data_IF_882826695112
#
_entry.id   IF_882826695112
#
_cell.length_a   1.000
_cell.length_b   1.000
_cell.length_c   1.000
_cell.angle_alpha   90.00
_cell.angle_beta   90.00
_cell.angle_gamma   90.00
#
_symmetry.space_group_name_H-M   'P 1'
#
loop_
_entity.id
_entity.type
_entity.pdbx_description
1 polymer ?
#
# COMPACT_ATOMS: atom_id res chain seq x y z
N UNK A 1 11.45 -0.35 -17.71
CA UNK A 1 11.58 0.51 -16.24
C UNK A 1 12.07 1.87 -16.34
N UNK A 2 10.99 2.32 -15.25
CA UNK A 2 10.61 3.35 -14.63
C UNK A 2 12.03 4.06 -13.52
N UNK A 3 11.86 3.03 -12.28
CA UNK A 3 12.62 3.85 -11.46
C UNK A 3 14.18 3.25 -12.00
N UNK A 4 14.32 2.30 -12.32
CA UNK A 4 16.03 1.68 -12.63
C UNK A 4 16.09 0.91 -14.15
N UNK A 5 15.95 1.98 -14.94
CA UNK A 5 16.35 1.82 -16.35
C UNK A 5 16.67 0.92 -17.12
N UNK A 6 17.82 0.35 -16.54
CA UNK A 6 19.23 0.01 -16.54
C UNK A 6 19.44 -1.65 -16.29
N UNK A 7 17.94 -2.02 -15.11
CA UNK A 7 17.68 -3.21 -14.93
C UNK A 7 19.52 -3.97 -14.41
N UNK A 8 20.44 -2.80 -13.43
CA UNK A 8 21.49 -3.38 -13.28
C UNK A 8 21.53 -3.53 -11.19
N UNK A 9 20.07 -4.14 -11.00
CA UNK A 9 19.58 -3.85 -9.03
C UNK A 9 19.27 -5.52 -9.63
N UNK A 10 19.93 -6.52 -8.85
CA UNK A 10 20.01 -7.86 -8.47
C UNK A 10 17.96 -7.67 -7.92
N UNK A 11 16.80 -8.52 -8.47
CA UNK A 11 15.43 -8.41 -7.71
C UNK A 11 15.16 -9.93 -7.60
N UNK A 12 14.61 -9.85 -6.05
CA UNK A 12 13.88 -11.27 -5.46
C UNK A 12 12.77 -10.79 -5.62
N UNK A 13 11.64 -12.02 -6.18
CA UNK A 13 10.24 -11.32 -6.31
C UNK A 13 9.80 -12.52 -5.27
N UNK A 14 8.58 -11.78 -3.92
CA UNK A 14 7.78 -12.46 -3.07
C UNK A 14 6.51 -12.25 -3.76
N UNK A 15 5.65 -13.58 -3.57
CA UNK A 15 4.55 -13.25 -3.68
C UNK A 15 3.64 -13.25 -2.34
N UNK A 16 2.62 -12.94 -2.33
CA UNK A 16 1.15 -12.31 -1.29
C UNK A 16 0.78 -13.45 -1.21
N UNK A 17 -0.21 -13.85 -0.01
CA UNK A 17 -0.96 -15.18 0.01
C UNK A 17 -2.66 -14.65 0.46
N UNK A 18 -2.68 -14.69 -0.75
CA UNK A 18 -4.26 -14.01 -0.82
C UNK A 18 -5.28 -14.35 0.19
N UNK A 19 -5.28 -15.45 0.88
CA UNK A 19 -6.38 -15.91 1.93
C UNK A 19 -5.95 -15.65 3.27
N UNK A 20 -4.91 -14.67 3.15
CA UNK A 20 -4.41 -14.47 5.00
C UNK A 20 -4.39 -13.08 4.50
N UNK A 21 -4.63 -12.68 5.71
CA UNK A 21 -5.04 -11.00 6.15
C UNK A 21 -3.99 -10.28 6.32
N UNK A 22 -3.87 -8.28 6.58
CA UNK A 22 -3.21 -7.83 6.38
C UNK A 22 -2.14 -7.73 7.56
N UNK A 23 -2.73 -8.31 8.67
CA UNK A 23 -2.04 -8.68 9.76
C UNK A 23 -0.31 -9.75 9.16
N UNK A 24 -0.87 -10.57 8.39
CA UNK A 24 0.21 -11.38 8.27
C UNK A 24 0.62 -11.00 7.24
N UNK A 25 0.56 -9.96 6.36
CA UNK A 25 1.43 -9.38 5.52
C UNK A 25 2.12 -8.61 6.18
N UNK A 26 1.79 -7.86 7.12
CA UNK A 26 2.11 -6.99 7.94
C UNK A 26 3.78 -7.76 8.64
N UNK A 27 3.48 -8.58 9.24
CA UNK A 27 4.28 -9.69 10.00
C UNK A 27 5.27 -10.26 9.19
N UNK A 28 5.04 -10.54 7.55
CA UNK A 28 5.71 -10.81 6.97
C UNK A 28 7.24 -9.52 6.85
N UNK A 29 6.33 -8.46 6.45
CA UNK A 29 7.33 -7.37 6.28
C UNK A 29 8.58 -7.15 7.69
N UNK A 30 7.63 -7.69 8.85
CA UNK A 30 8.39 -7.64 10.15
C UNK A 30 9.87 -8.40 10.10
N UNK A 31 9.07 -9.24 9.32
CA UNK A 31 10.37 -10.85 9.56
C UNK A 31 11.38 -10.33 7.90
N UNK A 32 11.26 -9.43 7.24
CA UNK A 32 12.04 -8.97 5.90
C UNK A 32 12.79 -7.74 6.43
N UNK A 33 12.86 -7.27 7.92
CA UNK A 33 12.99 -5.86 7.87
C UNK A 33 14.61 -5.78 8.00
N UNK A 34 14.90 -6.85 8.79
CA UNK A 34 16.87 -7.12 8.89
C UNK A 34 17.59 -6.90 7.53
N UNK A 35 17.14 -7.12 6.51
CA UNK A 35 17.53 -6.81 4.90
C UNK A 35 18.08 -5.43 4.95
N UNK A 36 16.95 -4.42 5.50
CA UNK A 36 17.45 -3.02 5.38
C UNK A 36 18.74 -2.77 5.88
N UNK A 37 19.41 -3.30 6.69
CA UNK A 37 20.65 -3.01 7.42
C UNK A 37 21.27 -4.24 6.46
N UNK A 38 21.26 -4.76 5.52
CA UNK A 38 21.99 -5.20 4.44
C UNK A 38 22.17 -4.56 3.25
N UNK A 39 21.39 -3.28 3.11
CA UNK A 39 21.46 -2.80 2.03
C UNK A 39 20.01 -3.08 1.07
N UNK A 40 19.05 -4.40 1.71
CA UNK A 40 18.29 -4.21 0.71
C UNK A 40 17.01 -3.21 1.02
N UNK A 41 16.64 -3.12 -0.62
CA UNK A 41 15.53 -2.10 -0.64
C UNK A 41 13.85 -2.78 -1.05
N UNK A 42 12.78 -2.62 -0.12
CA UNK A 42 11.81 -3.52 0.08
C UNK A 42 10.85 -2.74 -0.37
N UNK A 43 10.14 -2.80 -1.59
CA UNK A 43 9.43 -2.83 -2.26
C UNK A 43 8.02 -2.98 -2.30
N UNK A 44 6.80 -2.94 -2.21
CA UNK A 44 5.62 -3.25 -2.48
C UNK A 44 4.97 -2.53 -3.15
N UNK A 45 5.01 -3.13 -4.48
CA UNK A 45 3.64 -2.49 -5.70
C UNK A 45 2.63 -2.80 -5.73
N UNK A 46 1.87 -2.15 -5.41
CA UNK A 46 0.19 -2.51 -5.50
C UNK A 46 -0.55 -1.28 -5.58
N UNK A 47 -1.73 -0.77 -5.09
CA UNK A 47 -2.80 -0.05 -5.44
C UNK A 47 -3.46 0.85 -3.72
N UNK A 48 -3.56 1.95 -3.57
CA UNK A 48 -4.28 2.37 -2.40
C UNK A 48 -5.76 1.97 -2.45
N UNK A 49 -6.67 2.01 -3.62
CA UNK A 49 -7.60 1.65 -4.37
C UNK A 49 -7.53 0.98 -5.77
N UNK A 50 -8.49 -0.16 -5.56
CA UNK A 50 -7.95 -1.66 -6.61
C UNK A 50 -9.86 -1.89 -7.04
N UNK A 51 -10.43 -1.07 -7.20
CA UNK A 51 -12.12 -1.75 -8.05
C UNK A 51 -12.45 -1.56 -9.27
N UNK A 52 -12.03 -2.38 -10.37
CA UNK A 52 -11.97 -2.23 -11.66
C UNK A 52 -13.64 -2.27 -12.26
N UNK A 53 -14.18 -2.99 -11.02
CA UNK A 53 -15.61 -2.80 -11.43
C UNK A 53 -16.80 -1.57 -11.21
N UNK A 54 -15.58 -0.46 -10.53
CA UNK A 54 -16.29 0.72 -10.22
C UNK A 54 -15.47 1.93 -11.15
N UNK A 55 -14.74 1.68 -12.11
CA UNK A 55 -14.14 2.50 -13.31
C UNK A 55 -15.00 3.15 -13.77
N UNK A 56 -14.21 5.00 -14.00
CA UNK A 56 -14.80 5.85 -14.09
C UNK A 56 -14.40 6.17 -15.91
N UNK A 57 -14.58 7.06 -16.70
CA UNK A 57 -13.82 7.72 -17.87
C UNK A 57 -12.33 7.83 -17.34
N UNK A 58 -11.71 8.33 -18.10
CA UNK A 58 -10.37 8.28 -17.56
C UNK A 58 -10.35 9.92 -16.88
N UNK A 59 -11.49 10.85 -17.91
CA UNK A 59 -10.83 12.55 -16.91
C UNK A 59 -12.47 12.43 -16.27
N UNK A 60 -13.23 11.32 -15.42
CA UNK A 60 -14.44 11.71 -14.81
C UNK A 60 -13.87 11.98 -13.47
N UNK A 61 -14.82 12.35 -13.11
CA UNK A 61 -14.37 12.76 -11.49
C UNK A 61 -13.72 11.36 -10.51
N UNK A 62 -12.72 11.73 -9.31
CA UNK A 62 -13.14 11.23 -8.26
C UNK A 62 -14.04 10.53 -7.44
N UNK A 63 -14.62 9.18 -7.85
CA UNK A 63 -15.57 9.06 -6.66
C UNK A 63 -15.21 9.48 -5.12
N UNK A 64 -16.56 9.93 -4.67
CA UNK A 64 -16.37 9.90 -2.99
C UNK A 64 -16.12 8.88 -2.11
N UNK A 65 -16.37 7.75 -2.40
CA UNK A 65 -16.44 6.71 -1.36
C UNK A 65 -14.71 6.21 -1.86
N UNK A 66 -13.76 6.25 -3.24
CA UNK A 66 -12.83 6.15 -2.92
C UNK A 66 -11.67 7.17 -2.23
N UNK A 67 -12.11 8.72 -2.64
CA UNK A 67 -11.58 9.79 -2.26
C UNK A 67 -11.63 9.76 -0.42
N UNK A 68 -12.51 9.05 0.31
CA UNK A 68 -12.85 9.06 1.60
C UNK A 68 -11.68 7.73 1.84
N UNK A 69 -11.99 6.38 1.40
CA UNK A 69 -10.99 5.44 1.73
C UNK A 69 -9.46 5.81 1.80
N UNK A 70 -8.96 6.92 0.85
CA UNK A 70 -7.62 6.97 0.38
C UNK A 70 -7.17 8.06 1.17
N UNK A 71 -8.19 9.33 1.80
CA UNK A 71 -8.11 10.07 2.83
C UNK A 71 -7.89 9.48 3.94
N UNK A 72 -8.63 8.03 4.71
CA UNK A 72 -8.20 7.55 5.70
C UNK A 72 -7.04 6.92 5.33
N UNK A 73 -6.30 6.39 4.64
CA UNK A 73 -5.37 5.50 4.45
C UNK A 73 -3.92 6.25 4.23
N UNK A 74 -3.93 7.46 4.16
CA UNK A 74 -3.10 8.70 4.30
C UNK A 74 -3.19 8.71 5.58
N UNK A 75 -4.46 9.24 5.85
CA UNK A 75 -3.89 9.37 7.68
C UNK A 75 -3.77 8.39 8.51
N UNK A 76 -3.95 7.69 8.41
CA UNK A 76 -3.58 5.99 8.65
C UNK A 76 -1.80 6.25 8.85
N UNK A 77 -1.03 5.96 7.43
CA UNK A 77 -0.44 5.85 7.63
C UNK A 77 0.51 7.42 8.18
N UNK A 78 0.32 8.51 7.49
CA UNK A 78 1.27 9.92 8.12
C UNK A 78 1.43 9.75 9.94
N UNK A 79 0.38 9.53 10.67
CA UNK A 79 -0.09 9.26 12.13
C UNK A 79 0.53 8.08 12.83
N UNK A 80 0.92 6.76 11.90
CA UNK A 80 1.76 5.46 12.36
C UNK A 80 0.63 4.71 13.05
N UNK A 81 -0.95 4.76 12.57
CA UNK A 81 -1.94 4.27 13.06
C UNK A 81 -1.67 2.63 12.30
N UNK A 82 -0.71 1.82 12.49
CA UNK A 82 -0.57 0.55 11.91
C UNK A 82 -1.73 -0.67 11.93
N UNK A 83 -1.89 -0.83 13.22
CA UNK A 83 -3.44 -1.60 13.74
C UNK A 83 -4.50 -1.38 12.81
N UNK A 84 -4.92 0.02 12.65
CA UNK A 84 -5.65 0.55 12.01
C UNK A 84 -5.75 -0.04 10.08
N UNK A 85 -4.12 0.20 9.81
CA UNK A 85 -4.27 -0.42 8.71
C UNK A 85 -4.35 -1.65 8.42
N UNK A 86 -3.93 -2.44 9.43
CA UNK A 86 -3.57 -3.79 9.44
C UNK A 86 -5.29 -4.76 9.36
N UNK A 87 -6.20 -4.14 10.29
CA UNK A 87 -7.45 -4.38 10.32
C UNK A 87 -8.45 -3.20 9.41
N UNK A 88 -7.90 -3.10 7.95
CA UNK A 88 -8.62 -1.56 7.12
C UNK A 88 -10.33 -2.52 6.91
N UNK A 89 -10.08 -3.53 6.75
CA UNK A 89 -11.49 -4.34 6.49
C UNK A 89 -12.76 -3.96 7.22
N UNK A 90 -12.12 -3.76 8.83
CA UNK A 90 -13.16 -3.36 9.68
C UNK A 90 -13.26 -1.78 9.99
N UNK A 91 -11.85 -1.48 9.68
CA UNK A 91 -11.84 -0.30 10.12
C UNK A 91 -11.71 1.58 9.50
N UNK A 92 -11.59 1.08 8.18
CA UNK A 92 -11.63 1.63 6.66
C UNK A 92 -12.99 1.83 6.23
N UNK A 93 -13.32 2.86 6.05
CA UNK A 93 -14.82 3.29 5.46
C UNK A 93 -14.45 2.77 3.64
N UNK A 94 -15.67 1.87 3.42
CA UNK A 94 -16.02 1.57 2.02
C UNK A 94 -14.38 0.76 1.80
N UNK A 95 -13.89 -0.13 2.58
CA UNK A 95 -13.36 -1.23 1.93
C UNK A 95 -13.25 -2.23 1.83
N UNK A 96 -13.86 -2.70 1.35
CA UNK A 96 -14.82 -3.89 0.56
C UNK A 96 -15.04 -3.53 -0.91
N UNK A 97 -15.08 -1.94 -1.11
CA UNK A 97 -15.48 -1.47 -2.30
C UNK A 97 -14.60 -0.78 -2.67
N UNK A 98 -13.47 -0.53 -1.90
CA UNK A 98 -12.05 0.11 -2.41
C UNK A 98 -11.17 -1.05 -2.75
N UNK A 99 -11.15 -2.67 -2.41
CA UNK A 99 -10.86 -3.55 -2.19
C UNK A 99 -11.64 -4.40 -2.61
N UNK A 100 -12.55 -5.07 -3.29
CA UNK A 100 -13.86 -6.16 -3.46
C UNK A 100 -12.62 -7.24 -3.66
N UNK A 101 -11.51 -7.15 -3.72
CA UNK A 101 -10.37 -8.62 -3.95
C UNK A 101 -9.00 -7.86 -3.20
N UNK A 102 -8.29 -7.94 -2.04
CA UNK A 102 -7.40 -7.14 -1.60
C UNK A 102 -5.61 -7.55 -2.01
N UNK A 103 -5.35 -8.42 -2.84
CA UNK A 103 -4.14 -8.79 -3.44
C UNK A 103 -3.23 -7.14 -3.94
N UNK A 104 -4.24 -6.35 -4.21
CA UNK A 104 -3.01 -5.50 -4.52
C UNK A 104 -3.38 -4.22 -3.19
N UNK A 105 -3.59 -4.99 -1.80
CA UNK A 105 -3.20 -3.89 -0.49
C UNK A 105 -2.28 -4.73 0.01
N UNK A 106 -2.12 -5.72 -0.04
CA UNK A 106 -1.25 -6.62 0.83
C UNK A 106 0.02 -6.16 0.99
N UNK A 107 1.23 -5.62 -0.71
CA UNK A 107 2.20 -5.11 -0.49
C UNK A 107 2.12 -3.95 0.53
N UNK A 108 1.44 -3.29 0.38
CA UNK A 108 1.75 -2.02 1.70
C UNK A 108 2.27 -2.61 2.78
N UNK A 109 1.12 -3.41 3.22
CA UNK A 109 1.22 -4.02 4.94
C UNK A 109 2.70 -4.54 5.04
N UNK A 110 3.41 -5.48 3.23
CA UNK A 110 4.50 -5.75 3.53
C UNK A 110 5.80 -4.63 3.85
N UNK A 111 5.89 -3.40 2.93
CA UNK A 111 6.06 -2.31 2.89
C UNK A 111 6.21 -1.72 4.42
N UNK A 112 5.18 -1.76 4.97
CA UNK A 112 4.92 -1.15 6.41
C UNK A 112 5.04 -1.71 7.58
N UNK A 113 5.62 -3.03 7.56
CA UNK A 113 5.79 -4.20 8.55
C UNK A 113 7.31 -3.32 8.72
N UNK A 114 7.98 -3.86 7.46
CA UNK A 114 9.69 -3.86 6.88
C UNK A 114 10.24 -2.38 7.77
N UNK A 115 9.04 -1.59 7.51
CA UNK A 115 9.71 -0.33 7.72
C UNK A 115 9.65 -0.23 9.48
N UNK A 116 9.29 -1.08 10.57
CA UNK A 116 9.10 -1.01 11.92
C UNK A 116 8.34 -0.39 12.40
N UNK A 117 8.05 -0.30 13.52
CA UNK A 117 6.63 -0.51 14.23
C UNK A 117 6.27 1.01 14.76
N UNK A 118 7.51 2.12 14.73
CA UNK A 118 7.24 3.38 15.06
C UNK A 118 7.44 4.29 13.67
N UNK A 119 7.57 3.42 12.26
CA UNK A 119 7.71 4.19 10.74
C UNK A 119 6.03 5.15 10.85
N UNK A 120 6.71 6.01 10.25
CA UNK A 120 5.57 6.87 9.72
C UNK A 120 5.57 7.04 7.91
N UNK A 121 4.89 6.99 7.36
CA UNK A 121 4.58 7.38 6.08
C UNK A 121 4.98 9.00 5.90
N UNK A 122 5.64 9.02 4.70
CA UNK A 122 5.59 10.09 3.93
C UNK A 122 4.71 9.75 2.10
N UNK A 123 4.07 10.55 2.10
CA UNK A 123 3.55 10.65 0.48
C UNK A 123 4.15 11.06 -0.71
N UNK A 124 4.79 10.40 -1.34
CA UNK A 124 5.97 10.79 -2.09
C UNK A 124 5.04 11.09 -3.24
N UNK A 125 4.15 10.43 -3.66
CA UNK A 125 2.55 11.02 -5.10
C UNK A 125 1.49 10.45 -4.73
N UNK A 126 0.95 11.82 -5.26
CA UNK A 126 -0.72 11.28 -5.16
C UNK A 126 -1.21 11.46 -6.31
N UNK A 127 -1.68 11.17 -7.30
CA UNK A 127 -3.09 11.13 -8.47
C UNK A 127 -3.83 9.85 -8.60
N UNK A 128 -4.50 10.22 -9.36
CA UNK A 128 -6.05 9.43 -9.67
C UNK A 128 -6.19 9.04 -11.19
N UNK A 129 -6.59 7.99 -11.67
CA UNK A 129 -7.06 7.70 -12.76
C UNK A 129 -8.52 6.94 -12.74
N UNK A 130 -9.42 6.88 -13.87
CA UNK A 130 -10.38 5.96 -14.04
C UNK A 130 -11.15 6.10 -12.74
N UNK A 131 -11.54 7.55 -12.34
CA UNK A 131 -11.99 8.15 -11.12
C UNK A 131 -12.52 7.45 -10.08
N UNK A 132 -11.34 6.04 -9.84
CA UNK A 132 -11.67 5.05 -8.65
C UNK A 132 -9.63 4.87 -8.42
N UNK A 133 -9.29 4.59 -8.94
CA UNK A 133 -7.73 4.05 -8.74
C UNK A 133 -7.03 4.79 -8.45
N UNK A 134 -6.39 4.67 -6.92
CA UNK A 134 -5.13 6.13 -6.18
C UNK A 134 -4.49 5.50 -6.51
N UNK A 135 -3.02 5.94 -6.89
CA UNK A 135 -1.77 6.15 -7.28
C UNK A 135 -0.89 6.53 -6.43
N UNK A 136 -1.22 6.79 -4.82
CA UNK A 136 -0.68 7.03 -3.55
C UNK A 136 0.17 6.26 -3.61
N UNK A 137 2.01 6.91 -3.98
CA UNK A 137 2.95 6.27 -3.22
C UNK A 137 3.32 7.08 -2.01
N UNK A 138 3.96 5.93 -0.86
CA UNK A 138 4.41 6.35 0.64
C UNK A 138 5.80 5.92 0.31
N UNK A 139 6.64 6.49 0.62
CA UNK A 139 7.93 6.51 1.36
C UNK A 139 8.08 5.86 3.13
N UNK A 140 8.61 4.78 4.00
CA UNK A 140 8.75 4.91 4.78
C UNK A 140 10.19 4.94 5.35
N UNK A 141 10.27 6.17 6.83
CA UNK A 141 12.00 5.92 7.00
C UNK A 141 11.85 5.27 8.31
N UNK A 142 12.78 4.24 8.34
CA UNK A 142 13.12 3.92 9.70
C UNK A 142 13.75 4.79 10.61
N UNK A 143 13.54 5.05 12.11
CA UNK A 143 14.32 5.53 12.66
C UNK A 143 15.70 4.97 12.71
#
# INVERSE_FOLDING_TARGET
MLMYPEADIPVCQLSVQTQMDGTHHYNMGKALAPLRDEGVLIIGSGSATHNLMALQPHDGPVVSWASEFDTWLKESLINGRHEDVNHYEKKAPYAKKAHPRPEHFYPLHVALGAAGESSKAELIHHSWSLGSLSYASYRFSGV
#
